data_IF_387779811219
#
_entry.id   IF_387779811219
#
_cell.length_a   1.000
_cell.length_b   1.000
_cell.length_c   1.000
_cell.angle_alpha   90.00
_cell.angle_beta   90.00
_cell.angle_gamma   90.00
#
_symmetry.space_group_name_H-M   'P 1'
#
loop_
_entity.id
_entity.type
_entity.pdbx_description
1 polymer ?
#
# COMPACT_ATOMS: atom_id res chain seq x y z
N UNK A 1 0.44 -4.33 -22.92
CA UNK A 1 -0.57 -3.74 -23.26
C UNK A 1 -1.07 -2.82 -21.99
N UNK A 2 -0.81 -1.50 -22.07
CA UNK A 2 -1.08 -0.56 -20.83
C UNK A 2 -2.43 -0.30 -20.45
N UNK A 3 -2.74 -1.17 -19.54
CA UNK A 3 -4.64 -0.57 -19.22
C UNK A 3 -4.63 0.79 -19.05
N UNK A 4 -5.18 1.57 -20.23
CA UNK A 4 -5.74 3.07 -19.63
C UNK A 4 -6.44 2.70 -18.03
N UNK A 5 -5.64 3.58 -17.43
CA UNK A 5 -6.47 4.23 -15.74
C UNK A 5 -7.47 4.65 -16.34
N UNK A 6 -8.72 4.23 -15.71
CA UNK A 6 -10.00 4.77 -15.38
C UNK A 6 -10.23 6.08 -14.81
N UNK A 7 -9.48 6.55 -15.26
CA UNK A 7 -9.44 7.98 -13.94
C UNK A 7 -10.97 8.70 -13.42
N UNK A 8 -11.96 8.38 -14.04
CA UNK A 8 -13.32 8.90 -13.38
C UNK A 8 -13.88 8.27 -13.09
N UNK A 9 -13.53 6.37 -13.04
CA UNK A 9 -13.85 5.37 -11.85
C UNK A 9 -13.20 5.96 -10.01
N UNK A 10 -12.06 5.95 -10.64
CA UNK A 10 -11.07 6.28 -9.28
C UNK A 10 -11.58 7.27 -8.75
N UNK A 11 -11.80 8.83 -9.62
CA UNK A 11 -12.11 9.51 -9.05
C UNK A 11 -13.23 9.69 -8.06
N UNK A 12 -14.37 9.12 -8.54
CA UNK A 12 -15.82 9.11 -8.15
C UNK A 12 -15.61 7.86 -7.22
N UNK A 13 -15.01 7.26 -6.69
CA UNK A 13 -14.68 6.18 -5.50
C UNK A 13 -14.21 6.64 -4.73
N UNK A 14 -13.19 7.04 -4.44
CA UNK A 14 -12.43 7.89 -3.82
C UNK A 14 -13.48 9.10 -2.92
N UNK A 15 -14.51 9.61 -3.62
CA UNK A 15 -15.86 10.76 -3.09
C UNK A 15 -16.40 10.16 -1.60
N UNK A 16 -16.25 8.87 -1.01
CA UNK A 16 -17.15 8.13 -0.32
C UNK A 16 -16.56 8.91 1.08
N UNK A 17 -17.30 9.70 1.46
CA UNK A 17 -17.61 9.98 2.94
C UNK A 17 -16.12 9.96 4.04
N UNK A 18 -16.12 8.08 4.13
CA UNK A 18 -15.25 7.96 4.82
C UNK A 18 -13.92 8.10 4.79
N UNK A 19 -13.56 7.62 3.21
CA UNK A 19 -12.05 8.76 2.43
C UNK A 19 -12.31 10.30 2.97
N UNK A 20 -13.05 10.86 2.52
CA UNK A 20 -13.09 12.13 2.65
C UNK A 20 -13.10 12.53 3.83
N UNK A 21 -13.10 12.17 5.38
CA UNK A 21 -13.37 12.28 6.06
C UNK A 21 -11.22 12.16 6.67
N UNK A 22 -10.92 10.81 6.26
CA UNK A 22 -9.66 10.69 6.38
C UNK A 22 -8.43 11.52 5.86
N UNK A 23 -8.99 12.45 4.78
CA UNK A 23 -8.28 13.43 3.93
C UNK A 23 -8.33 14.57 4.75
N UNK A 24 -9.05 14.82 5.05
CA UNK A 24 -9.35 15.98 6.29
C UNK A 24 -9.00 16.45 7.44
N UNK A 25 -8.80 14.74 8.11
CA UNK A 25 -7.89 14.19 9.38
C UNK A 25 -6.76 14.69 9.23
N UNK A 26 -5.79 14.27 8.12
CA UNK A 26 -4.12 13.96 7.78
C UNK A 26 -4.26 14.83 6.52
N UNK A 27 -3.90 16.12 6.28
CA UNK A 27 -3.89 16.56 5.26
C UNK A 27 -2.51 16.21 4.23
N UNK A 28 -2.54 16.50 3.05
CA UNK A 28 -1.35 15.72 1.83
C UNK A 28 -0.14 16.39 2.24
N UNK A 29 0.08 17.58 2.78
CA UNK A 29 1.48 17.75 3.31
C UNK A 29 2.20 17.06 4.15
N UNK A 30 1.16 16.86 5.85
CA UNK A 30 1.33 15.60 6.79
C UNK A 30 1.56 14.35 6.37
N UNK A 31 0.96 13.92 5.68
CA UNK A 31 1.19 12.71 5.30
C UNK A 31 2.57 12.61 4.48
N UNK A 32 3.21 13.03 3.97
CA UNK A 32 4.54 13.70 3.21
C UNK A 32 5.56 13.45 4.68
N UNK A 33 5.24 13.95 5.13
CA UNK A 33 6.04 13.99 6.76
C UNK A 33 6.17 12.97 6.67
N UNK A 34 5.15 11.80 7.20
CA UNK A 34 5.20 10.31 7.72
C UNK A 34 6.21 9.89 7.41
N UNK A 35 7.44 9.68 8.14
CA UNK A 35 8.32 8.21 7.68
C UNK A 35 8.13 6.76 7.28
N UNK A 36 8.30 6.58 6.57
CA UNK A 36 8.24 4.95 5.60
C UNK A 36 8.44 3.86 6.74
N UNK A 37 7.97 2.52 7.31
CA UNK A 37 8.18 1.87 8.40
C UNK A 37 9.04 0.81 7.46
N UNK A 38 9.75 0.24 8.55
CA UNK A 38 11.08 -0.32 8.00
C UNK A 38 10.20 -1.85 8.33
N UNK A 39 10.72 -2.56 7.84
CA UNK A 39 10.20 -3.75 7.82
C UNK A 39 11.09 -4.96 9.41
N UNK A 40 10.27 -5.36 10.33
CA UNK A 40 10.91 -6.01 10.93
C UNK A 40 11.49 -7.31 10.71
N UNK A 41 13.23 -7.89 10.86
CA UNK A 41 13.51 -8.91 10.22
C UNK A 41 14.23 -9.84 11.37
N UNK A 42 14.04 -11.08 11.38
CA UNK A 42 14.88 -11.84 12.34
C UNK A 42 16.52 -11.76 12.21
N UNK A 43 17.24 -11.74 13.10
CA UNK A 43 18.42 -11.47 13.68
C UNK A 43 19.31 -12.12 12.78
N UNK A 44 20.40 -11.90 11.78
CA UNK A 44 21.33 -12.90 10.85
C UNK A 44 21.94 -13.85 11.20
N UNK A 45 22.25 -13.91 12.97
CA UNK A 45 23.13 -15.18 13.11
C UNK A 45 21.67 -16.29 13.49
N UNK A 46 20.68 -16.02 13.73
CA UNK A 46 19.69 -16.50 13.67
C UNK A 46 19.30 -17.17 12.89
N UNK A 47 18.84 -16.44 11.92
CA UNK A 47 18.23 -16.80 10.31
C UNK A 47 19.09 -17.65 9.59
N UNK A 48 20.38 -17.67 9.67
CA UNK A 48 21.86 -18.29 9.16
C UNK A 48 21.40 -19.72 9.03
N UNK A 49 20.85 -20.15 10.04
CA UNK A 49 20.84 -21.22 11.13
C UNK A 49 19.63 -21.93 10.88
N UNK A 50 18.43 -21.59 10.46
CA UNK A 50 16.83 -22.03 10.26
C UNK A 50 16.16 -21.42 9.04
N UNK A 51 15.17 -21.93 8.53
CA UNK A 51 14.22 -21.67 7.58
C UNK A 51 13.13 -21.08 7.72
N UNK A 52 13.10 -20.10 8.80
CA UNK A 52 12.36 -18.93 9.86
C UNK A 52 12.29 -18.04 8.56
N UNK A 53 10.72 -17.60 8.47
CA UNK A 53 10.48 -16.13 7.57
C UNK A 53 11.61 -15.16 8.07
N UNK A 54 12.55 -14.18 7.30
CA UNK A 54 13.16 -13.34 7.43
C UNK A 54 12.49 -12.61 8.21
N UNK A 55 12.04 -11.37 7.42
CA UNK A 55 10.60 -10.39 7.41
C UNK A 55 9.68 -11.27 8.68
N UNK A 56 9.55 -10.18 9.52
CA UNK A 56 8.46 -10.80 10.56
C UNK A 56 7.37 -10.08 10.37
N UNK A 57 6.90 -9.29 9.40
CA UNK A 57 5.86 -8.45 9.09
C UNK A 57 5.70 -7.74 9.90
N UNK A 58 4.73 -6.40 10.14
CA UNK A 58 4.53 -5.24 10.18
C UNK A 58 3.38 -5.46 11.66
N UNK A 59 3.54 -4.96 12.60
CA UNK A 59 2.38 -4.73 13.37
C UNK A 59 0.91 -3.64 12.72
N UNK A 60 -0.55 -3.84 13.03
CA UNK A 60 -1.48 -3.24 13.25
C UNK A 60 -1.09 -1.81 13.13
N UNK A 61 -0.66 -1.37 14.31
CA UNK A 61 -0.04 -0.71 14.31
C UNK A 61 0.92 0.48 13.36
N UNK A 62 1.77 -0.18 13.32
CA UNK A 62 2.72 0.22 11.78
C UNK A 62 1.93 0.42 11.05
N UNK A 63 0.80 -0.53 10.24
CA UNK A 63 0.42 -1.17 9.17
C UNK A 63 -0.69 0.32 9.07
N UNK A 64 -1.26 0.44 10.02
CA UNK A 64 -2.25 2.54 10.11
C UNK A 64 -1.02 3.32 10.26
N UNK A 65 -0.20 3.34 10.20
CA UNK A 65 1.08 4.33 10.18
C UNK A 65 1.30 4.80 8.66
N UNK A 66 1.82 3.28 8.03
CA UNK A 66 2.28 3.21 6.80
C UNK A 66 1.24 3.43 6.11
N UNK A 67 -0.42 3.37 6.46
CA UNK A 67 -1.09 3.10 5.20
C UNK A 67 -1.51 4.68 5.31
N UNK A 68 -1.19 5.56 6.84
CA UNK A 68 -1.83 7.09 6.51
C UNK A 68 -0.83 7.97 5.81
N UNK A 69 0.32 7.42 5.26
CA UNK A 69 1.38 8.13 4.32
C UNK A 69 0.41 8.10 2.83
N UNK A 70 -0.43 6.87 2.42
CA UNK A 70 -1.22 7.26 1.42
C UNK A 70 -1.86 8.52 0.87
N UNK A 71 -1.65 9.08 -0.01
CA UNK A 71 -2.46 10.68 -0.28
C UNK A 71 -4.09 10.32 -0.98
N UNK A 72 -4.11 8.85 -1.15
CA UNK A 72 -5.37 8.53 -1.93
C UNK A 72 -5.90 9.59 -3.41
N UNK A 73 -4.65 9.37 -4.03
CA UNK A 73 -4.70 9.64 -5.42
C UNK A 73 -6.04 9.92 -6.27
N UNK A 74 -6.14 10.95 -6.90
CA UNK A 74 -7.46 11.43 -7.90
C UNK A 74 -7.07 9.82 -9.34
N UNK A 75 -6.05 10.05 -9.61
CA UNK A 75 -5.71 9.42 -10.77
C UNK A 75 -4.10 8.43 -9.95
N UNK A 76 -4.26 7.00 -9.60
CA UNK A 76 -3.65 6.52 -8.54
C UNK A 76 -2.57 5.10 -9.53
N UNK A 77 -1.44 5.95 -9.93
CA UNK A 77 -0.76 5.29 -10.45
C UNK A 77 -0.26 4.24 -10.56
N UNK A 78 0.08 4.02 -8.89
CA UNK A 78 0.40 2.59 -8.75
C UNK A 78 -0.52 1.84 -8.88
N UNK A 79 -1.91 1.64 -9.27
CA UNK A 79 -2.92 0.37 -10.14
C UNK A 79 -2.03 0.18 -11.51
N UNK A 80 -1.63 1.28 -11.93
CA UNK A 80 -0.96 0.35 -13.35
C UNK A 80 0.03 -0.68 -13.09
N UNK A 81 0.82 -0.03 -11.92
CA UNK A 81 2.26 -1.05 -11.67
C UNK A 81 1.81 -2.27 -11.18
N UNK A 82 0.51 -2.68 -10.52
CA UNK A 82 0.42 -3.85 -10.31
C UNK A 82 -0.47 -4.72 -11.54
N UNK A 83 0.25 -5.67 -11.57
CA UNK A 83 0.00 -6.65 -12.71
C UNK A 83 -1.28 -7.31 -13.03
N UNK A 84 -1.66 -7.09 -12.14
CA UNK A 84 -3.56 -7.85 -11.46
C UNK A 84 -4.47 -6.68 -11.22
N UNK A 85 -4.14 -4.75 -11.22
CA UNK A 85 -4.92 -3.91 -11.41
C UNK A 85 -5.65 -4.23 -9.79
N UNK A 86 -5.30 -4.69 -8.64
CA UNK A 86 -5.27 -3.93 -7.13
C UNK A 86 -5.67 -2.63 -7.26
N UNK A 87 -6.92 -2.37 -6.58
CA UNK A 87 -7.26 -1.24 -6.14
C UNK A 87 -6.56 -0.53 -5.20
N UNK A 88 -5.23 -0.35 -5.08
CA UNK A 88 -4.31 0.16 -3.97
C UNK A 88 -4.88 1.11 -3.58
N UNK A 89 -5.37 2.41 -3.45
CA UNK A 89 -5.80 3.33 -2.55
C UNK A 89 -6.83 2.59 -2.12
N UNK A 90 -7.96 1.88 -2.36
CA UNK A 90 -8.58 1.73 -1.52
C UNK A 90 -8.63 1.04 -0.38
N UNK A 91 -7.81 -0.59 -0.48
CA UNK A 91 -7.03 -1.80 0.75
C UNK A 91 -6.28 -0.37 1.23
N UNK A 92 -5.40 0.37 0.80
CA UNK A 92 -4.92 1.47 1.78
C UNK A 92 -5.74 1.79 2.85
N UNK A 93 -6.56 2.73 2.36
CA UNK A 93 -7.80 3.46 3.24
C UNK A 93 -8.45 2.26 3.80
N UNK A 94 -8.89 1.08 4.03
CA UNK A 94 -9.50 0.47 4.92
C UNK A 94 -8.21 0.23 6.23
N UNK A 95 -7.02 -0.32 5.49
CA UNK A 95 -5.87 -0.23 6.38
C UNK A 95 -5.54 0.72 7.56
N UNK A 96 -5.80 2.00 7.14
CA UNK A 96 -5.77 3.88 7.64
C UNK A 96 -6.93 3.75 8.93
N UNK A 97 -8.53 2.85 8.38
CA UNK A 97 -9.03 2.54 9.45
C UNK A 97 -9.33 1.63 10.41
N UNK A 98 -7.72 0.86 10.18
CA UNK A 98 -7.70 -0.33 10.81
C UNK A 98 -8.65 -1.34 10.73
N UNK A 99 -9.29 -1.18 9.14
CA UNK A 99 -10.20 -2.60 9.12
C UNK A 99 -9.69 -3.47 8.01
N UNK A 100 -9.04 -4.11 9.00
CA UNK A 100 -7.78 -4.97 8.09
C UNK A 100 -8.79 -6.54 7.08
N UNK A 101 -10.04 -6.23 7.61
CA UNK A 101 -10.86 -7.61 6.94
C UNK A 101 -11.88 -6.82 5.59
N UNK A 102 -12.05 -5.90 5.82
CA UNK A 102 -12.53 -4.84 4.91
C UNK A 102 -10.60 -4.25 3.79
N UNK A 103 -9.44 -4.25 4.17
CA UNK A 103 -8.65 -4.54 2.77
C UNK A 103 -8.63 -5.52 2.61
N UNK A 104 -8.74 -6.94 3.51
CA UNK A 104 -8.34 -8.39 2.35
C UNK A 104 -9.62 -7.97 1.60
N UNK A 105 -10.79 -7.91 1.79
CA UNK A 105 -11.77 -8.22 0.65
C UNK A 105 -11.41 -7.43 -0.43
N UNK A 106 -11.28 -5.92 -0.41
CA UNK A 106 -10.31 -5.62 -1.54
C UNK A 106 -9.08 -5.93 -2.61
N UNK A 107 -8.47 -6.87 -1.61
CA UNK A 107 -6.95 -7.33 -2.49
C UNK A 107 -7.82 -8.67 -3.09
N UNK A 108 -9.10 -9.45 -2.54
CA UNK A 108 -9.24 -10.41 -3.18
C UNK A 108 -10.04 -10.34 -4.20
N UNK A 109 -10.54 -9.41 -4.27
CA UNK A 109 -11.68 -8.57 -5.64
C UNK A 109 -10.63 -8.84 -7.11
N UNK A 110 -9.59 -8.30 -7.22
CA UNK A 110 -8.72 -8.76 -8.09
C UNK A 110 -7.69 -10.03 -8.15
N UNK A 111 -6.64 -10.29 -6.63
CA UNK A 111 -5.52 -10.55 -6.15
C UNK A 111 -6.14 -12.28 -5.45
N UNK A 112 -6.32 -13.41 -5.88
CA UNK A 112 -6.57 -14.32 -5.43
C UNK A 112 -5.48 -14.76 -4.03
N UNK A 113 -4.14 -14.45 -3.97
CA UNK A 113 -3.09 -14.55 -3.42
C UNK A 113 -2.51 -13.73 -2.61
N UNK A 114 -3.21 -12.50 -1.98
CA UNK A 114 -2.75 -11.68 -1.74
C UNK A 114 -1.26 -11.30 -0.84
N UNK A 115 -1.63 -12.80 -0.06
CA UNK A 115 -0.14 -13.01 0.94
C UNK A 115 0.96 -13.45 0.51
N UNK A 116 0.93 -13.75 -0.66
CA UNK A 116 2.13 -14.45 -1.32
C UNK A 116 2.49 -13.14 -2.33
N UNK A 117 1.62 -12.44 -2.85
CA UNK A 117 2.23 -11.55 -3.68
C UNK A 117 2.91 -10.42 -2.91
N UNK A 118 2.39 -9.95 -1.31
CA UNK A 118 2.98 -8.62 -0.84
C UNK A 118 4.49 -9.61 -0.50
N UNK A 119 5.07 -10.56 -0.67
CA UNK A 119 6.32 -11.58 -0.08
C UNK A 119 7.16 -11.50 -0.97
N UNK A 120 6.28 -11.93 -2.70
CA UNK A 120 7.20 -12.06 -3.65
C UNK A 120 7.46 -11.45 -4.53
N UNK A 121 6.39 -10.03 -4.86
CA UNK A 121 6.37 -9.34 -6.01
C UNK A 121 7.61 -8.26 -5.92
N UNK A 122 8.45 -7.72 -6.99
CA UNK A 122 9.16 -7.19 -6.42
C UNK A 122 8.62 -5.52 -7.13
N UNK A 123 7.96 -5.28 -6.04
CA UNK A 123 6.80 -3.98 -5.52
C UNK A 123 7.77 -2.76 -5.65
N UNK A 124 8.99 -3.20 -5.59
CA UNK A 124 9.94 -1.61 -5.76
C UNK A 124 10.37 -1.05 -7.03
N UNK A 125 9.72 -2.14 -8.30
CA UNK A 125 9.85 -1.84 -10.14
C UNK A 125 8.29 -2.09 -10.28
N UNK A 126 7.35 -2.12 -9.56
CA UNK A 126 6.09 -2.62 -10.08
C UNK A 126 5.29 -1.51 -9.05
N UNK A 127 4.34 -1.24 -8.26
CA UNK A 127 3.46 -0.79 -7.47
C UNK A 127 3.96 0.60 -7.24
N UNK A 128 4.91 0.37 -6.23
CA UNK A 128 5.71 1.19 -5.07
C UNK A 128 6.64 1.95 -6.04
N UNK A 129 7.23 1.84 -7.50
CA UNK A 129 7.86 2.41 -8.50
C UNK A 129 7.01 3.16 -8.92
N UNK A 130 5.32 2.87 -9.18
CA UNK A 130 4.26 4.39 -9.77
C UNK A 130 3.76 5.07 -8.69
N UNK A 131 4.48 4.92 -7.41
CA UNK A 131 3.53 5.88 -6.46
C UNK A 131 3.98 7.59 -6.43
N UNK A 132 3.26 8.06 -6.33
CA UNK A 132 3.18 9.56 -6.12
C UNK A 132 4.67 10.10 -5.73
N UNK A 133 5.11 9.60 -4.63
CA UNK A 133 5.80 9.76 -3.61
C UNK A 133 7.46 9.41 -4.29
N UNK A 134 7.28 8.40 -5.68
CA UNK A 134 8.66 8.52 -5.92
C UNK A 134 8.71 8.79 -7.36
N UNK A 135 7.67 9.35 -8.19
CA UNK A 135 7.57 9.89 -9.27
C UNK A 135 7.89 11.11 -9.30
N UNK A 136 6.79 12.09 -8.14
CA UNK A 136 7.11 13.45 -8.30
C UNK A 136 7.26 13.70 -6.87
N UNK A 137 7.87 13.31 -5.91
CA UNK A 137 8.23 14.34 -4.42
C UNK A 137 10.07 13.60 -4.87
N UNK A 138 10.49 12.88 -5.06
CA UNK A 138 11.74 11.86 -4.89
C UNK A 138 11.51 11.74 -3.21
N UNK A 139 11.02 11.10 -2.94
CA UNK A 139 10.57 10.02 -1.90
C UNK A 139 10.57 8.25 -1.98
N UNK A 140 10.78 8.36 -0.76
CA UNK A 140 10.57 5.88 -0.67
C UNK A 140 8.55 6.51 -0.52
N UNK A 141 8.53 5.67 -1.94
CA UNK A 141 6.94 5.27 -2.10
C UNK A 141 6.32 4.87 -1.00
N UNK A 142 4.91 4.68 -0.59
CA UNK A 142 4.11 3.80 0.27
C UNK A 142 4.60 2.15 0.05
N UNK A 143 4.91 1.58 1.54
CA UNK A 143 5.13 0.17 1.14
C UNK A 143 3.79 -0.67 1.11
N UNK A 144 3.68 -0.66 -0.34
CA UNK A 144 2.26 -1.44 -0.79
C UNK A 144 3.17 -3.19 -0.08
N UNK A 145 3.53 -3.39 -0.72
CA UNK A 145 3.74 -4.75 0.03
C UNK A 145 3.90 -5.57 0.70
N UNK A 146 4.44 -4.36 1.85
CA UNK A 146 3.72 -4.59 3.36
C UNK A 146 2.95 -4.77 3.33
N UNK A 147 2.07 -3.69 3.10
CA UNK A 147 0.84 -3.69 3.39
C UNK A 147 -0.69 -4.68 2.98
N UNK A 148 0.27 -5.28 2.35
CA UNK A 148 -0.31 -6.81 1.36
C UNK A 148 -0.10 -7.83 1.74
N UNK A 149 1.08 -7.94 2.70
CA UNK A 149 1.45 -9.40 3.35
C UNK A 149 0.33 -9.52 4.53
#
# INVERSE_FOLDING_TARGET
>A
MESELDKEFYKNERKTDWRDKLRKEIKSKDRTDITRVVMPEADPNVRNKSNIEVNAGISLEMAIKEASRCLDCVAPTCIIGCPVGTNIPKFVKYLELGDVLGAAKVLKENNSLPAICGRVCPQEIQCEAQCVYVKKLTKEGSAIGYLER
#
